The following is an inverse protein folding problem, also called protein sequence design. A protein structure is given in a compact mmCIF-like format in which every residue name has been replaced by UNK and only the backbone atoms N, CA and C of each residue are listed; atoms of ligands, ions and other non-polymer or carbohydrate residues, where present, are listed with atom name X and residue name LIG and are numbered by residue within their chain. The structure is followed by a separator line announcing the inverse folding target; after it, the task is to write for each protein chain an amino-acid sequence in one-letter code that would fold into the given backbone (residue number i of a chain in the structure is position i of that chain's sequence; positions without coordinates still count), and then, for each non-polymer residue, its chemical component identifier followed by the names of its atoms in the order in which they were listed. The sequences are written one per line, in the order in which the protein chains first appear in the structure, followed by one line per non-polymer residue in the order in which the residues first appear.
data_IF_914924970658
#
_entry.id   IF_914924970658
#
_cell.length_a   1.000
_cell.length_b   1.000
_cell.length_c   1.000
_cell.angle_alpha   90.00
_cell.angle_beta   90.00
_cell.angle_gamma   90.00
#
_symmetry.space_group_name_H-M   'P 1'
#
loop_
_entity.id
_entity.type
_entity.pdbx_description
1 polymer ?
#
# COMPACT_ATOMS: atom_id res chain seq x y z
N UNK A 1 28.78 6.92 0.63
CA UNK A 1 28.27 6.22 -0.86
C UNK A 1 27.75 4.61 -0.16
N UNK A 2 26.76 4.69 -0.50
CA UNK A 2 26.30 2.72 -0.15
C UNK A 2 27.30 2.26 -1.49
N UNK A 3 27.78 1.07 -1.33
CA UNK A 3 28.26 0.14 -1.72
C UNK A 3 28.00 -0.28 -2.82
N UNK A 4 28.63 -0.98 -4.15
CA UNK A 4 27.93 -1.73 -5.41
C UNK A 4 26.88 -3.05 -4.83
N UNK A 5 27.18 -3.51 -3.86
CA UNK A 5 26.42 -4.95 -3.40
C UNK A 5 25.09 -4.08 -2.16
N UNK A 6 24.95 -3.46 -1.35
CA UNK A 6 23.95 -2.44 -0.86
C UNK A 6 22.69 -2.19 -2.22
N UNK A 7 23.59 -1.51 -2.87
CA UNK A 7 22.84 -0.72 -4.23
C UNK A 7 21.91 -1.89 -4.81
N UNK A 8 22.50 -3.23 -5.41
CA UNK A 8 22.04 -4.56 -6.02
C UNK A 8 20.65 -5.03 -4.80
N UNK A 9 21.29 -5.42 -3.78
CA UNK A 9 20.10 -5.78 -2.79
C UNK A 9 18.87 -4.87 -2.66
N UNK A 10 18.81 -3.38 -2.89
CA UNK A 10 17.63 -2.89 -2.72
C UNK A 10 17.34 -2.69 -3.75
N UNK A 11 17.74 -2.95 -5.44
CA UNK A 11 17.07 -2.84 -6.68
C UNK A 11 16.04 -4.44 -6.27
N UNK A 12 17.09 -5.53 -5.77
CA UNK A 12 16.37 -6.69 -5.74
C UNK A 12 15.22 -6.93 -5.00
N UNK A 13 15.23 -5.87 -4.06
CA UNK A 13 14.23 -6.30 -3.02
C UNK A 13 12.78 -5.48 -3.71
N UNK A 14 13.23 -3.94 -4.32
CA UNK A 14 12.07 -3.57 -5.01
C UNK A 14 11.51 -4.03 -6.17
N UNK A 15 12.62 -4.77 -6.80
CA UNK A 15 11.70 -5.27 -7.97
C UNK A 15 10.78 -7.13 -7.64
N UNK A 16 11.70 -7.54 -6.61
CA UNK A 16 10.75 -8.58 -6.04
C UNK A 16 9.49 -8.07 -5.25
N UNK A 17 9.54 -7.23 -4.73
CA UNK A 17 8.07 -7.02 -4.02
C UNK A 17 7.49 -6.11 -5.33
N UNK A 18 7.93 -5.68 -6.23
CA UNK A 18 6.90 -4.79 -6.85
C UNK A 18 6.25 -5.75 -7.96
N UNK A 19 6.65 -6.91 -7.93
CA UNK A 19 5.93 -8.35 -8.63
C UNK A 19 5.27 -8.81 -7.70
N UNK A 20 5.50 -9.17 -6.56
CA UNK A 20 4.41 -9.92 -5.34
C UNK A 20 3.34 -8.50 -5.45
N UNK A 21 3.16 -7.47 -4.79
CA UNK A 21 2.21 -6.80 -5.28
C UNK A 21 1.47 -6.30 -6.19
N UNK A 22 2.20 -7.02 -7.40
CA UNK A 22 1.44 -6.79 -8.80
C UNK A 22 0.31 -7.67 -8.90
N UNK A 23 1.04 -9.04 -8.29
CA UNK A 23 0.07 -9.93 -8.33
C UNK A 23 -0.73 -10.31 -7.39
N UNK A 24 -0.83 -9.46 -6.01
CA UNK A 24 -1.83 -9.21 -5.13
C UNK A 24 -2.71 -8.31 -5.57
N UNK A 25 -2.51 -7.23 -6.16
CA UNK A 25 -3.55 -6.05 -6.89
C UNK A 25 -3.98 -6.57 -7.95
N UNK A 26 -3.83 -7.34 -8.59
CA UNK A 26 -4.41 -7.91 -9.83
C UNK A 26 -5.53 -9.49 -9.62
N UNK A 27 -5.25 -10.15 -8.31
CA UNK A 27 -5.82 -10.65 -8.01
C UNK A 27 -7.16 -10.36 -7.18
N UNK A 28 -6.65 -9.05 -5.91
CA UNK A 28 -7.69 -8.42 -5.80
C UNK A 28 -9.06 -7.56 -6.81
N UNK A 29 -8.41 -6.91 -7.43
CA UNK A 29 -9.14 -6.26 -8.94
C UNK A 29 -9.89 -7.98 -8.91
N UNK A 30 -9.46 -8.58 -9.72
CA UNK A 30 -10.29 -9.51 -9.90
C UNK A 30 -11.18 -10.28 -8.94
N UNK A 31 -11.22 -10.42 -7.90
CA UNK A 31 -11.81 -11.25 -7.19
C UNK A 31 -13.29 -9.93 -6.24
N UNK A 32 -12.98 -8.70 -6.91
CA UNK A 32 -13.96 -8.59 -5.86
C UNK A 32 -13.83 -6.51 -6.54
N UNK A 33 -14.27 -6.58 -7.80
CA UNK A 33 -14.26 -5.11 -8.61
C UNK A 33 -15.37 -4.67 -7.39
N UNK A 34 -15.27 -3.32 -7.89
CA UNK A 34 -16.35 -1.89 -7.73
C UNK A 34 -16.58 -1.50 -9.14
N UNK A 35 -17.97 -2.14 -9.87
CA UNK A 35 -18.42 -1.40 -10.87
C UNK A 35 -18.99 -0.43 -10.84
N UNK A 36 -18.63 0.90 -11.62
CA UNK A 36 -18.34 1.15 -12.96
C UNK A 36 -16.21 0.98 -12.82
N UNK A 37 -16.13 1.10 -11.49
CA UNK A 37 -14.62 1.98 -11.79
C UNK A 37 -13.52 0.76 -11.76
N UNK A 38 -12.51 0.80 -13.07
CA UNK A 38 -11.80 -0.13 -13.37
C UNK A 38 -10.81 -0.16 -12.49
N UNK A 39 -9.87 -1.07 -12.01
CA UNK A 39 -8.89 -1.55 -11.34
C UNK A 39 -9.45 -1.11 -9.63
N UNK A 40 -9.71 -1.06 -9.16
CA UNK A 40 -11.24 -0.80 -7.77
C UNK A 40 -11.25 -1.71 -7.46
N UNK A 41 -11.20 -2.37 -6.01
CA UNK A 41 -11.55 -3.25 -5.59
C UNK A 41 -12.23 -3.19 -4.24
N UNK A 42 -13.55 -3.78 -3.58
CA UNK A 42 -13.98 -3.58 -2.68
C UNK A 42 -13.45 -4.70 -1.19
N UNK A 43 -12.48 -5.03 -1.26
CA UNK A 43 -11.61 -5.73 -0.56
C UNK A 43 -9.84 -6.03 -1.02
N UNK A 44 -9.54 -4.79 -1.20
CA UNK A 44 -8.22 -4.37 -1.89
C UNK A 44 -6.87 -4.70 -1.05
N UNK A 45 -6.56 -5.85 -0.38
CA UNK A 45 -6.21 -6.67 1.00
C UNK A 45 -4.46 -6.35 0.29
N UNK A 46 -4.44 -6.60 -1.05
CA UNK A 46 -2.78 -6.06 -1.33
C UNK A 46 -2.35 -4.64 -0.04
N UNK A 47 -3.12 -3.68 -0.44
CA UNK A 47 -2.80 -2.76 0.72
C UNK A 47 -1.97 -3.25 1.99
N UNK A 48 -2.69 -3.77 2.94
CA UNK A 48 -1.80 -4.73 3.96
C UNK A 48 -0.58 -5.04 3.84
N UNK A 49 -0.29 -6.08 2.69
CA UNK A 49 1.30 -6.22 2.22
C UNK A 49 1.82 -5.31 2.33
N UNK A 50 1.37 -4.31 1.51
CA UNK A 50 2.13 -2.90 0.64
C UNK A 50 2.62 -2.39 2.18
N UNK A 51 1.82 -1.81 2.82
CA UNK A 51 2.04 -1.13 4.10
C UNK A 51 3.08 -1.93 4.73
N UNK A 52 2.59 -3.36 5.21
CA UNK A 52 3.97 -3.94 6.11
C UNK A 52 5.28 -4.14 4.99
N UNK A 53 5.29 -4.08 3.80
CA UNK A 53 6.90 -4.18 3.29
C UNK A 53 7.13 -2.38 3.46
N UNK A 54 6.12 -1.63 3.22
CA UNK A 54 6.95 -0.20 3.51
C UNK A 54 7.77 -0.30 5.04
N UNK A 55 6.86 -1.23 5.82
CA UNK A 55 7.18 -0.64 6.98
C UNK A 55 8.80 -1.75 7.58
N UNK A 56 9.10 -3.06 6.54
CA UNK A 56 9.91 -3.80 6.40
C UNK A 56 11.07 -3.43 5.60
N UNK A 57 11.10 -3.12 4.66
CA UNK A 57 11.48 -2.58 4.30
C UNK A 57 11.90 -1.19 3.31
N UNK A 58 11.36 -0.11 3.87
CA UNK A 58 11.35 1.50 4.03
C UNK A 58 10.57 1.88 3.06
N UNK A 59 11.34 3.11 2.37
CA UNK A 59 11.30 3.75 1.50
C UNK A 59 11.14 2.48 -0.44
N UNK A 60 12.07 1.39 -0.35
CA UNK A 60 12.22 0.54 -1.25
C UNK A 60 10.43 -0.38 -1.22
N UNK A 61 9.91 -0.36 -0.64
CA UNK A 61 8.70 -0.99 -0.03
C UNK A 61 7.44 -0.31 -0.45
N UNK A 62 8.26 1.29 -0.04
CA UNK A 62 6.90 2.10 -1.01
C UNK A 62 6.68 2.44 -2.49
N UNK A 63 7.98 2.41 -2.93
CA UNK A 63 8.15 2.06 -4.50
C UNK A 63 8.00 0.85 -4.81
N UNK A 64 7.37 -0.23 -4.38
CA UNK A 64 6.72 -0.90 -4.91
C UNK A 64 6.12 -1.42 -4.98
N UNK A 65 5.02 -0.51 -4.13
CA UNK A 65 3.37 -0.54 -3.50
C UNK A 65 3.11 -0.03 -5.06
N UNK A 66 3.77 1.19 -4.94
CA UNK A 66 3.12 2.07 -6.44
C UNK A 66 3.71 1.39 -7.89
N UNK A 67 4.33 0.67 -7.73
CA UNK A 67 4.76 -0.47 -9.25
C UNK A 67 3.91 -1.24 -9.18
N UNK A 68 3.50 -1.94 -7.95
CA UNK A 68 2.62 -2.69 -7.80
C UNK A 68 1.12 -2.65 -7.77
N UNK A 69 0.70 -1.43 -7.88
CA UNK A 69 -0.55 -1.14 -8.13
C UNK A 69 -0.92 -0.83 -10.04
N UNK A 70 0.36 0.54 -10.16
CA UNK A 70 0.69 0.60 -11.62
C UNK A 70 0.46 -0.88 -12.58
N UNK A 71 1.06 -2.05 -11.80
CA UNK A 71 0.98 -3.01 -13.26
C UNK A 71 0.06 -3.47 -12.86
N UNK A 72 -0.65 -3.97 -11.71
CA UNK A 72 -1.40 -4.94 -11.10
C UNK A 72 -2.94 -4.69 -11.22
N UNK A 73 -3.50 -3.35 -10.83
CA UNK A 73 -3.97 -2.63 -10.46
C UNK A 73 -4.31 -1.98 -11.85
N UNK A 74 -3.24 -1.26 -12.35
CA UNK A 74 -3.88 -0.53 -13.62
C UNK A 74 -3.62 -1.00 -14.74
N UNK A 75 -2.35 -1.21 -15.32
CA UNK A 75 -2.13 -1.63 -16.67
C UNK A 75 -2.61 -3.18 -16.89
N UNK A 76 -3.06 -4.24 -16.09
CA UNK A 76 -3.80 -5.37 -16.25
C UNK A 76 -5.06 -5.62 -15.77
N UNK A 77 -5.77 -3.84 -15.63
CA UNK A 77 -6.87 -4.21 -15.39
C UNK A 77 -7.41 -2.50 -16.50
N UNK A 78 -6.45 -2.08 -17.40
CA UNK A 78 -6.96 -1.71 -18.46
C UNK A 78 -7.54 -0.09 -18.04
N UNK A 79 -7.25 0.71 -17.05
CA UNK A 79 -6.74 1.45 -16.12
C UNK A 79 -6.56 2.61 -17.73
N UNK A 80 -6.15 3.49 -18.60
CA UNK A 80 -5.83 4.26 -19.52
C UNK A 80 -4.48 4.96 -18.61
N UNK A 81 -3.46 4.34 -19.49
CA UNK A 81 -1.85 4.75 -18.86
C UNK A 81 -1.28 5.49 -18.36
N UNK A 82 -1.94 7.12 -19.02
CA UNK A 82 -1.90 8.18 -18.49
C UNK A 82 -2.40 8.66 -17.52
N UNK A 83 -3.94 8.12 -16.91
CA UNK A 83 -4.02 8.38 -16.05
C UNK A 83 -3.79 7.47 -14.78
N UNK A 84 -2.77 6.29 -14.78
CA UNK A 84 -2.55 5.78 -14.31
C UNK A 84 -1.33 6.06 -13.45
N UNK A 85 -0.55 6.31 -14.07
CA UNK A 85 0.46 7.23 -13.54
C UNK A 85 0.12 7.82 -12.05
N UNK A 86 -0.70 9.07 -12.44
CA UNK A 86 -0.85 9.65 -11.29
C UNK A 86 -1.83 8.83 -10.53
N UNK A 87 -2.91 8.01 -11.16
CA UNK A 87 -4.17 7.41 -10.27
C UNK A 87 -3.35 6.39 -9.32
N UNK A 88 -2.38 5.34 -9.40
CA UNK A 88 -1.57 4.75 -8.51
C UNK A 88 -0.80 5.58 -7.27
N UNK A 89 -0.04 6.46 -7.42
CA UNK A 89 0.06 7.28 -6.54
C UNK A 89 -0.98 6.90 -4.70
N UNK A 90 -2.10 6.42 -5.59
CA UNK A 90 -3.29 6.11 -4.27
C UNK A 90 -2.12 5.02 -3.45
N UNK A 91 -2.06 3.77 -3.71
CA UNK A 91 -1.13 2.90 -3.14
C UNK A 91 0.22 3.65 -2.36
N UNK A 92 1.13 4.69 -3.00
CA UNK A 92 2.22 5.17 -2.54
C UNK A 92 1.93 5.95 -1.63
N UNK A 93 0.92 6.47 -1.58
CA UNK A 93 0.26 7.54 -0.12
C UNK A 93 -0.24 6.59 0.71
N UNK A 94 -0.83 5.22 0.62
CA UNK A 94 -1.20 4.30 1.50
C UNK A 94 -0.22 4.08 2.20
N UNK A 95 1.15 3.77 1.99
CA UNK A 95 2.03 3.10 2.25
C UNK A 95 3.08 4.16 3.07
N UNK A 96 3.09 5.36 2.66
CA UNK A 96 4.21 6.50 2.79
C UNK A 96 3.90 6.75 4.06
N UNK A 97 2.10 7.42 4.29
CA UNK A 97 1.71 7.42 5.73
C UNK A 97 1.89 7.35 6.64
N UNK A 98 2.10 5.63 7.05
CA UNK A 98 2.01 4.98 7.92
C UNK A 98 3.68 5.01 8.46
N UNK A 99 4.57 4.73 7.00
CA UNK A 99 5.99 4.75 6.94
C UNK A 99 6.57 5.97 7.51
N UNK A 100 6.23 7.01 7.32
CA UNK A 100 6.18 8.91 7.88
C UNK A 100 6.17 8.49 9.33
N UNK A 101 4.76 8.15 9.40
CA UNK A 101 3.86 8.13 10.99
C UNK A 101 5.19 7.25 12.19
N UNK A 102 5.46 5.88 11.60
CA UNK A 102 6.13 4.95 12.12
C UNK A 102 8.01 5.47 12.59
N UNK A 103 7.85 6.24 11.77
CA UNK A 103 9.23 6.80 11.83
C UNK A 103 9.62 7.94 12.69
N UNK A 104 8.09 8.83 12.35
CA UNK A 104 8.19 10.34 13.36
C UNK A 104 8.06 9.49 14.59
N UNK A 105 7.03 9.37 15.29
CA UNK A 105 6.46 8.88 16.47
C UNK A 105 7.41 7.74 17.32
N UNK A 106 8.76 7.01 16.61
CA UNK A 106 9.39 6.55 16.90
C UNK A 106 8.45 4.79 17.26
N UNK A 107 7.40 4.52 16.29
CA UNK A 107 6.30 3.34 16.63
C UNK A 107 7.59 2.08 16.82
N UNK A 108 6.84 1.09 17.76
CA UNK A 108 7.49 -0.03 18.01
C UNK A 108 7.24 -1.06 16.67
N UNK A 109 7.42 -1.36 15.88
CA UNK A 109 6.89 -2.23 14.79
C UNK A 109 6.19 -3.41 14.83
N UNK A 110 6.59 -3.78 16.21
CA UNK A 110 5.04 -5.19 16.54
C UNK A 110 4.10 -4.35 17.39
N UNK A 111 3.87 -3.17 17.96
CA UNK A 111 2.99 -3.00 18.26
C UNK A 111 2.19 -3.11 19.53
N UNK A 112 3.58 -3.14 20.19
CA UNK A 112 3.48 -3.46 22.00
C UNK A 112 2.57 -2.47 22.80
N UNK A 113 2.60 -1.06 22.71
CA UNK A 113 2.10 -0.49 23.79
C UNK A 113 0.74 0.02 22.83
N UNK A 114 0.02 0.44 24.07
CA UNK A 114 -1.01 1.59 23.62
C UNK A 114 -1.18 2.53 22.18
N UNK A 115 0.22 3.15 23.03
CA UNK A 115 0.60 4.20 22.19
C UNK A 115 0.56 3.64 20.74
N UNK A 116 1.86 2.55 20.48
CA UNK A 116 1.95 2.43 19.28
C UNK A 116 0.52 1.51 18.67
N UNK A 117 -0.46 1.07 19.06
CA UNK A 117 -1.51 0.85 19.04
C UNK A 117 -2.23 1.95 17.87
N UNK A 118 -2.57 2.79 19.04
CA UNK A 118 -3.48 3.94 18.85
C UNK A 118 -2.51 5.14 17.55
N UNK A 119 -1.15 4.54 17.11
CA UNK A 119 -0.58 5.08 15.60
C UNK A 119 -0.94 4.25 15.17
N UNK A 120 -0.80 3.31 14.91
CA UNK A 120 -1.31 2.39 13.71
C UNK A 120 -2.58 2.47 13.45
N UNK A 121 -3.70 2.31 14.12
CA UNK A 121 -5.04 3.13 13.73
C UNK A 121 -5.38 3.69 12.77
N UNK A 122 -4.59 4.67 13.33
CA UNK A 122 -4.70 6.40 13.23
C UNK A 122 -4.31 6.48 11.62
N UNK A 123 -2.80 6.02 11.53
CA UNK A 123 -2.00 6.33 10.41
C UNK A 123 -1.88 5.02 9.16
N UNK A 124 -1.97 4.48 9.80
CA UNK A 124 -1.96 2.63 8.80
C UNK A 124 -3.33 2.28 8.76
N UNK A 125 -4.14 2.61 9.67
CA UNK A 125 -5.76 1.83 8.94
C UNK A 125 -6.86 2.91 8.43
N UNK A 126 -6.80 4.11 9.11
CA UNK A 126 -7.63 5.45 9.10
C UNK A 126 -7.16 6.44 8.04
N UNK A 127 -6.44 7.12 7.96
CA UNK A 127 -5.87 8.22 7.49
C UNK A 127 -5.03 7.36 6.19
N UNK A 128 -3.85 6.84 6.06
CA UNK A 128 -3.84 6.16 4.87
C UNK A 128 -4.51 5.51 3.57
N UNK A 129 -6.02 4.98 4.21
CA UNK A 129 -6.89 4.36 3.22
C UNK A 129 -7.76 5.18 3.21
N UNK A 130 -7.87 6.69 3.88
CA UNK A 130 -8.99 7.45 3.61
C UNK A 130 -8.00 8.42 2.27
N UNK A 131 -6.84 8.89 2.90
CA UNK A 131 -6.09 9.47 1.59
C UNK A 131 -5.82 8.70 0.23
N UNK A 132 -5.98 7.28 0.23
CA UNK A 132 -5.52 6.85 -1.35
C UNK A 132 -6.97 6.78 -1.60
N UNK A 133 -8.32 6.03 -1.06
CA UNK A 133 -9.44 5.54 -1.60
C UNK A 133 -9.87 6.80 -2.08
N UNK A 134 -9.86 8.43 -1.66
CA UNK A 134 -10.05 9.36 -1.79
C UNK A 134 -9.31 10.25 -2.92
N UNK A 135 -8.17 10.18 -3.22
CA UNK A 135 -7.18 9.95 -4.42
C UNK A 135 -7.42 9.22 -5.86
N UNK A 136 -7.45 7.93 -5.18
CA UNK A 136 -8.11 6.78 -6.33
C UNK A 136 -9.28 7.58 -6.91
N UNK A 137 -10.51 7.27 -6.15
CA UNK A 137 -11.68 7.59 -6.83
C UNK A 137 -11.94 9.34 -7.43
N UNK A 138 -11.09 10.33 -7.18
CA UNK A 138 -11.02 11.45 -7.28
C UNK A 138 -10.03 11.56 -8.54
N UNK A 139 -9.26 11.20 -8.95
CA UNK A 139 -8.70 10.51 -10.08
C UNK A 139 -9.63 10.32 -11.46
N UNK A 140 -10.39 9.07 -10.55
CA UNK A 140 -11.30 8.50 -12.12
C UNK A 140 -12.09 9.60 -12.35
N UNK A 141 -13.14 9.61 -11.04
CA UNK A 141 -14.16 11.01 -11.91
C UNK A 141 -13.75 11.92 -12.58
N UNK A 142 -12.79 12.35 -12.03
CA UNK A 142 -12.01 13.78 -12.39
C UNK A 142 -11.69 13.67 -14.03
N UNK A 143 -11.64 12.60 -14.50
CA UNK A 143 -10.61 12.14 -16.14
C UNK A 143 -11.47 11.10 -16.42
N UNK A 144 -13.09 11.50 -15.67
CA UNK A 144 -14.58 10.82 -16.77
C UNK A 144 -14.45 9.16 -16.93
N UNK A 145 -13.62 8.52 -16.25
CA UNK A 145 -13.34 7.17 -16.19
C UNK A 145 -14.55 6.39 -15.31
N UNK A 146 -15.36 7.11 -14.63
CA UNK A 146 -16.92 7.18 -13.54
C UNK A 146 -17.35 8.25 -13.58
N UNK A 147 -18.54 8.36 -13.69
CA UNK A 147 -19.39 9.49 -13.35
C UNK A 147 -19.03 10.12 -11.71
N UNK A 148 -19.38 11.34 -11.40
CA UNK A 148 -19.79 12.04 -9.98
C UNK A 148 -20.85 11.17 -9.13
N UNK A 149 -21.97 10.88 -10.18
CA UNK A 149 -22.88 9.86 -9.09
C UNK A 149 -22.56 8.44 -8.59
N UNK A 150 -21.22 7.64 -9.07
CA UNK A 150 -20.48 6.19 -8.75
C UNK A 150 -19.44 7.25 -7.93
N UNK A 151 -18.87 8.03 -7.22
CA UNK A 151 -17.79 8.50 -6.80
C UNK A 151 -17.81 7.71 -5.55
N UNK A 152 -19.45 8.19 -4.78
CA UNK A 152 -19.29 7.80 -3.76
C UNK A 152 -19.35 6.44 -3.17
N UNK A 153 -19.92 5.43 -4.29
CA UNK A 153 -19.79 3.96 -3.90
C UNK A 153 -18.29 3.31 -4.01
N UNK A 154 -17.58 3.96 -5.23
CA UNK A 154 -16.31 3.54 -5.52
C UNK A 154 -15.43 4.04 -4.31
N UNK A 155 -15.53 5.34 -3.38
CA UNK A 155 -14.26 5.86 -2.54
C UNK A 155 -15.20 4.96 -0.97
N UNK A 156 -16.30 4.78 -0.63
CA UNK A 156 -16.67 3.97 0.37
C UNK A 156 -16.37 2.21 -0.02
N UNK A 157 -16.82 1.67 -1.07
CA UNK A 157 -16.43 0.64 -1.03
C UNK A 157 -14.63 0.09 -1.21
N UNK A 158 -14.15 1.16 -1.32
CA UNK A 158 -12.41 0.85 -1.62
C UNK A 158 -12.07 0.94 -0.03
N UNK A 159 -12.16 2.50 0.47
CA UNK A 159 -12.17 2.70 1.99
C UNK A 159 -12.53 1.45 3.25
N UNK A 160 -13.69 1.35 3.05
CA UNK A 160 -14.51 -0.11 4.35
C UNK A 160 -13.55 -1.30 3.87
N UNK A 161 -12.97 -1.61 2.26
CA UNK A 161 -12.19 -2.66 2.20
C UNK A 161 -11.20 -3.02 2.99
N UNK A 162 -10.25 -1.55 2.53
CA UNK A 162 -8.95 -1.32 2.87
C UNK A 162 -9.08 -1.39 4.46
N UNK A 163 -9.82 -0.47 5.34
CA UNK A 163 -9.90 -0.41 6.55
C UNK A 163 -9.62 -1.84 7.57
N UNK A 164 -11.02 -2.78 6.78
CA UNK A 164 -11.31 -4.14 7.11
C UNK A 164 -9.70 -4.80 6.99
N UNK A 165 -9.16 -4.78 5.93
CA UNK A 165 -8.46 -5.69 5.37
C UNK A 165 -6.91 -5.33 6.68
N UNK A 166 -6.47 -3.62 6.34
CA UNK A 166 -5.35 -3.31 7.43
C UNK A 166 -5.70 -3.72 8.65
N UNK A 167 -6.77 -3.68 9.38
CA UNK A 167 -6.90 -3.73 10.69
C UNK A 167 -6.68 -5.40 11.24
N UNK A 168 -6.97 -5.86 10.02
CA UNK A 168 -6.84 -7.53 9.97
C UNK A 168 -5.33 -8.10 9.86
N UNK A 169 -4.98 -7.74 9.02
CA UNK A 169 -3.79 -8.47 8.24
C UNK A 169 -2.44 -7.82 8.76
N UNK A 170 -2.36 -6.40 8.94
CA UNK A 170 -1.27 -5.63 9.52
C UNK A 170 -0.75 -6.04 10.70
N UNK A 171 -1.55 -5.98 11.72
CA UNK A 171 -1.24 -6.46 13.67
C UNK A 171 -0.50 -8.04 13.26
N UNK A 172 -1.27 -8.69 12.50
CA UNK A 172 -0.79 -10.50 12.51
C UNK A 172 0.69 -10.09 11.84
N UNK A 173 1.00 -9.46 10.83
CA UNK A 173 1.84 -10.01 10.31
C UNK A 173 3.49 -8.97 11.08
N UNK A 174 2.73 -7.87 11.32
CA UNK A 174 3.91 -7.22 12.08
C UNK A 174 4.26 -7.56 13.61
N UNK A 175 2.96 -8.28 14.12
CA UNK A 175 3.88 -8.88 15.68
C UNK A 175 4.08 -10.16 15.43
N UNK A 176 3.90 -11.07 15.00
CA UNK A 176 4.26 -12.20 14.59
C UNK A 176 5.30 -12.51 13.52
N UNK A 177 5.38 -12.20 12.39
CA UNK A 177 6.05 -12.42 11.39
C UNK A 177 7.31 -11.48 11.40
N UNK A 178 7.60 -10.17 12.05
CA UNK A 178 8.40 -8.96 12.12
C UNK A 178 9.70 -9.40 12.71
N UNK A 179 9.82 -10.26 13.44
CA UNK A 179 10.99 -10.65 14.76
C UNK A 179 11.71 -12.05 13.54
N UNK A 180 11.10 -12.42 12.57
CA UNK A 180 11.73 -13.68 11.41
C UNK A 180 12.48 -12.22 10.32
N UNK A 181 11.80 -11.20 10.47
CA UNK A 181 11.92 -10.38 9.09
C UNK A 181 13.31 -9.60 9.11
N UNK A 182 13.27 -8.98 10.50
CA UNK A 182 14.20 -8.42 11.68
C UNK A 182 15.96 -9.43 11.46
N UNK A 183 15.46 -10.62 11.29
CA UNK A 183 16.66 -11.83 11.27
C UNK A 183 17.63 -11.52 9.74
N UNK A 184 16.92 -11.04 8.57
CA UNK A 184 17.53 -11.12 7.46
C UNK A 184 18.40 -10.39 7.49
N UNK A 185 18.98 -10.16 5.92
CA UNK A 185 20.20 -9.14 5.81
C UNK A 185 19.13 -8.13 4.82
N UNK A 186 17.85 -8.73 4.48
CA UNK A 186 17.34 -7.94 3.25
C UNK A 186 16.86 -6.73 4.25
N UNK A 187 16.23 -7.05 5.75
CA UNK A 187 15.63 -5.83 6.57
C UNK A 187 16.05 -4.09 6.51
N UNK A 188 15.57 -3.86 5.78
CA UNK A 188 16.32 -2.01 5.62
C UNK A 188 15.85 -1.09 7.90
N UNK A 189 16.64 -0.99 7.64
CA UNK A 189 16.73 -0.45 9.77
C UNK A 189 17.37 1.07 8.93
N UNK A 190 15.78 1.69 9.65
CA UNK A 190 15.63 2.97 9.22
C UNK A 190 14.72 3.65 8.77
N UNK A 191 13.41 2.69 8.32
CA UNK A 191 13.02 3.39 7.31
C UNK A 191 13.26 4.04 5.93
N UNK A 192 14.06 4.58 5.94
CA UNK A 192 14.53 5.87 4.55
C UNK A 192 15.60 5.41 3.97
N UNK A 193 16.54 4.43 4.39
CA UNK A 193 17.74 4.17 3.72
C UNK A 193 18.07 2.71 4.16
#
# INVERSE_FOLDING_TARGET
MPDIESFSRYLNILLFLALVNSLLSRFAVINSPISPAPGVSSMYFAVAFMIVFALWYGIWGAFSAYLGCMIGAGILADVPFSLNVAWSLADLWQVLIPLAAFAYFKVNIRMRTKRDMTIFVLFACVLNNLVGALWGSLMLVTNGVIQWTEFFVTFEGWFIGNLIATLVIVPLLLRYITPYVQQTRSYVQGYWI
#
